data_IF_319364220659
#
_entry.id   IF_319364220659
#
_cell.length_a   1.000
_cell.length_b   1.000
_cell.length_c   1.000
_cell.angle_alpha   90.00
_cell.angle_beta   90.00
_cell.angle_gamma   90.00
#
_symmetry.space_group_name_H-M   'P 1'
#
loop_
_entity.id
_entity.type
_entity.pdbx_description
1 polymer ?
#
# COMPACT_ATOMS: atom_id res chain seq x y z
N UNK A 1 -22.34 -4.78 13.93
CA UNK A 1 -21.03 -4.41 12.79
C UNK A 1 -21.86 -4.45 11.65
N UNK A 2 -22.03 -3.33 10.52
CA UNK A 2 -22.52 -3.76 9.54
C UNK A 2 -21.34 -3.69 8.75
N UNK A 3 -21.99 -4.65 7.41
CA UNK A 3 -20.78 -5.72 6.54
C UNK A 3 -20.12 -4.54 6.03
N UNK A 4 -20.57 -3.01 5.87
CA UNK A 4 -19.74 -2.14 4.95
C UNK A 4 -18.92 -1.89 5.60
N UNK A 5 -18.84 -1.25 7.33
CA UNK A 5 -18.37 -1.28 7.95
C UNK A 5 -16.77 -1.83 7.98
N UNK A 6 -16.53 -3.76 7.99
CA UNK A 6 -16.03 -4.44 8.21
C UNK A 6 -14.90 -4.81 6.73
N UNK A 7 -15.92 -3.65 5.93
CA UNK A 7 -14.67 -3.79 4.66
C UNK A 7 -14.15 -2.09 5.01
N UNK A 8 -14.56 -1.22 5.37
CA UNK A 8 -13.38 -0.26 5.24
C UNK A 8 -12.32 -0.54 6.33
N UNK A 9 -12.39 -1.31 7.50
CA UNK A 9 -11.63 -1.45 8.57
C UNK A 9 -10.30 -2.58 7.89
N UNK A 10 -11.50 -3.31 6.96
CA UNK A 10 -10.21 -4.64 6.73
C UNK A 10 -9.12 -3.76 5.35
N UNK A 11 -10.03 -2.44 4.65
CA UNK A 11 -8.72 -1.33 3.43
C UNK A 11 -8.08 -0.81 4.62
N UNK A 12 -8.21 -0.05 5.57
CA UNK A 12 -8.05 0.79 6.47
C UNK A 12 -6.18 0.01 7.09
N UNK A 13 -6.74 -1.27 7.40
CA UNK A 13 -5.70 -2.15 7.75
C UNK A 13 -4.76 -2.77 6.52
N UNK A 14 -5.27 -2.73 5.25
CA UNK A 14 -4.17 -2.74 4.90
C UNK A 14 -3.56 -1.85 4.40
N UNK A 15 -4.01 -0.78 4.33
CA UNK A 15 -3.14 0.58 4.01
C UNK A 15 -2.24 0.70 4.99
N UNK A 16 -2.48 0.94 6.17
CA UNK A 16 -1.54 1.03 7.24
C UNK A 16 -0.53 -0.12 6.98
N UNK A 17 -0.42 -1.72 6.78
CA UNK A 17 0.45 -2.07 6.77
C UNK A 17 1.29 -2.37 5.52
N UNK A 18 1.34 -1.29 4.57
CA UNK A 18 1.59 -1.08 3.62
C UNK A 18 2.81 0.25 3.40
N UNK A 19 1.76 1.06 4.33
CA UNK A 19 2.55 2.41 4.56
C UNK A 19 3.51 2.09 5.71
N UNK A 20 3.24 0.97 6.61
CA UNK A 20 4.20 0.82 7.60
C UNK A 20 5.49 0.11 6.90
N UNK A 21 5.46 -0.75 5.78
CA UNK A 21 6.34 -1.76 5.37
C UNK A 21 6.97 -1.33 4.40
N UNK A 22 6.81 0.47 3.71
CA UNK A 22 6.84 1.45 2.47
C UNK A 22 8.20 1.78 3.43
N UNK A 23 7.98 2.64 4.49
CA UNK A 23 8.68 3.43 5.56
C UNK A 23 9.85 2.31 6.20
N UNK A 24 9.37 1.41 6.83
CA UNK A 24 11.13 0.19 6.91
C UNK A 24 11.56 0.07 6.08
N UNK A 25 11.48 -0.39 4.45
CA UNK A 25 12.20 -0.32 3.29
C UNK A 25 13.16 0.91 2.93
N UNK A 26 12.33 2.09 3.02
CA UNK A 26 12.22 3.67 2.50
C UNK A 26 14.28 3.63 3.52
N UNK A 27 13.74 3.15 4.85
CA UNK A 27 14.86 3.90 5.68
C UNK A 27 16.22 2.69 5.65
N UNK A 28 15.98 1.34 5.34
CA UNK A 28 16.69 0.26 5.19
C UNK A 28 17.62 0.73 3.58
N UNK A 29 16.78 1.59 2.48
CA UNK A 29 17.59 1.61 1.58
C UNK A 29 18.24 2.88 1.14
N UNK A 30 17.67 3.61 2.36
CA UNK A 30 18.43 5.17 2.83
C UNK A 30 19.81 4.84 3.91
N UNK A 31 19.63 3.62 4.63
CA UNK A 31 21.12 3.08 4.86
C UNK A 31 21.98 2.65 4.00
N UNK A 32 22.07 1.53 3.15
CA UNK A 32 22.10 0.57 1.95
C UNK A 32 22.97 2.04 1.32
N UNK A 33 22.36 3.08 0.57
CA UNK A 33 22.87 3.99 -0.33
C UNK A 33 24.05 4.72 0.69
N UNK A 34 23.69 5.24 2.03
CA UNK A 34 24.28 5.75 2.23
C UNK A 34 26.11 5.03 2.46
N UNK A 35 26.62 4.14 2.72
CA UNK A 35 27.30 3.05 3.03
C UNK A 35 27.86 2.24 1.29
N UNK A 36 26.93 1.75 0.71
CA UNK A 36 27.28 1.04 -0.52
C UNK A 36 27.17 2.25 -1.52
N UNK A 37 28.37 2.44 -1.95
CA UNK A 37 27.83 3.36 -3.71
C UNK A 37 27.64 2.51 -5.07
N UNK A 38 27.37 1.00 -4.97
CA UNK A 38 27.83 0.02 -5.88
C UNK A 38 26.49 0.73 -6.90
N UNK A 39 26.64 0.43 -8.30
CA UNK A 39 25.61 -0.04 -9.19
C UNK A 39 24.51 -0.88 -8.69
N UNK A 40 25.12 -1.93 -7.89
CA UNK A 40 23.66 -2.59 -7.25
C UNK A 40 22.88 -2.23 -6.45
N UNK A 41 23.39 -1.27 -5.54
CA UNK A 41 22.54 -0.31 -4.41
C UNK A 41 22.12 0.82 -5.41
N UNK A 42 22.52 1.30 -6.10
CA UNK A 42 21.49 2.42 -7.54
C UNK A 42 20.62 1.96 -7.99
N UNK A 43 20.71 0.40 -8.59
CA UNK A 43 19.61 -0.09 -9.10
C UNK A 43 18.35 -0.43 -7.98
N UNK A 44 18.79 -0.74 -7.21
CA UNK A 44 17.62 -1.36 -5.96
C UNK A 44 17.19 0.39 -5.32
N UNK A 45 17.18 1.24 -5.24
CA UNK A 45 17.25 3.08 -5.12
C UNK A 45 15.78 2.84 -6.28
N UNK A 46 16.11 2.52 -7.65
CA UNK A 46 15.65 2.80 -8.76
C UNK A 46 14.11 1.84 -8.51
N UNK A 47 14.70 0.53 -8.60
CA UNK A 47 13.55 -0.28 -8.11
C UNK A 47 12.30 0.01 -7.28
N UNK A 48 13.10 0.69 -5.85
CA UNK A 48 12.23 1.37 -5.37
C UNK A 48 11.45 2.17 -5.30
N UNK A 49 11.52 3.12 -6.09
CA UNK A 49 11.41 4.57 -6.85
C UNK A 49 10.13 4.38 -7.39
N UNK A 50 9.73 3.15 -8.47
CA UNK A 50 9.03 2.09 -8.69
C UNK A 50 8.24 1.95 -8.02
N UNK A 51 7.93 1.13 -7.12
CA UNK A 51 7.25 0.28 -6.10
C UNK A 51 6.35 1.67 -5.15
N UNK A 52 7.27 3.13 -5.11
CA UNK A 52 6.99 3.85 -4.36
C UNK A 52 5.82 5.01 -5.06
N UNK A 53 5.77 4.95 -6.36
CA UNK A 53 4.61 5.35 -7.43
C UNK A 53 3.40 4.63 -7.43
N UNK A 54 3.61 3.09 -7.55
CA UNK A 54 2.53 2.60 -7.73
C UNK A 54 1.79 2.51 -6.27
N UNK A 55 2.98 2.57 -5.27
CA UNK A 55 1.73 2.73 -3.47
C UNK A 55 1.31 3.78 -3.50
N UNK A 56 1.80 4.92 -4.33
CA UNK A 56 1.09 6.63 -4.37
C UNK A 56 0.00 6.30 -4.73
N UNK A 57 -0.23 5.62 -6.35
CA UNK A 57 -1.55 5.01 -7.07
C UNK A 57 -2.90 4.67 -6.43
N UNK A 58 -2.07 3.65 -5.86
CA UNK A 58 -3.24 2.48 -5.27
C UNK A 58 -3.84 3.25 -3.82
N UNK A 59 -2.80 3.77 -2.59
CA UNK A 59 -3.32 4.93 -1.89
C UNK A 59 -3.97 5.65 -2.04
N UNK A 60 -3.86 6.42 -2.85
CA UNK A 60 -5.47 7.68 -3.96
C UNK A 60 -6.32 7.27 -4.06
N UNK A 61 -6.23 6.04 -4.44
CA UNK A 61 -7.51 5.33 -5.13
C UNK A 61 -8.68 4.57 -3.88
N UNK A 62 -8.19 4.18 -2.52
CA UNK A 62 -8.07 3.62 -1.20
C UNK A 62 -8.73 5.29 -0.91
N UNK A 63 -7.97 6.19 -0.90
CA UNK A 63 -8.56 7.30 -0.20
C UNK A 63 -9.67 8.12 -0.83
N UNK A 64 -9.88 8.29 -2.00
CA UNK A 64 -10.52 8.46 -2.61
C UNK A 64 -11.93 7.18 -3.08
N UNK A 65 -11.72 6.18 -2.32
CA UNK A 65 -13.24 5.20 -2.20
C UNK A 65 -13.64 5.43 -0.97
N UNK A 66 -12.88 5.73 0.18
CA UNK A 66 -13.25 6.23 1.72
C UNK A 66 -14.62 7.99 1.10
N UNK A 67 -13.11 8.36 0.80
CA UNK A 67 -13.77 9.48 0.88
C UNK A 67 -15.09 10.01 -0.09
N UNK A 68 -15.57 9.33 -1.11
CA UNK A 68 -16.93 9.22 -1.92
C UNK A 68 -17.92 8.97 -1.27
N UNK A 69 -17.73 7.98 -0.40
CA UNK A 69 -18.89 7.62 0.69
C UNK A 69 -19.00 8.38 1.92
N UNK A 70 -19.81 9.09 1.99
CA UNK A 70 -20.32 9.52 3.50
C UNK A 70 -20.74 7.87 4.32
N UNK A 71 -19.80 7.24 4.48
CA UNK A 71 -20.21 5.92 5.32
C UNK A 71 -21.03 5.38 6.33
N UNK A 72 -20.69 6.80 7.13
CA UNK A 72 -21.43 6.83 8.54
C UNK A 72 -22.74 7.66 8.21
N UNK A 73 -23.55 7.68 7.42
CA UNK A 73 -24.86 8.42 7.21
C UNK A 73 -25.83 6.97 7.09
N UNK A 74 -26.64 7.01 8.03
CA UNK A 74 -27.66 5.69 8.32
C UNK A 74 -28.65 5.74 7.60
N UNK A 75 -29.01 6.48 6.38
CA UNK A 75 -29.63 6.26 5.36
C UNK A 75 -28.94 6.14 3.75
N UNK A 76 -27.94 5.99 3.86
CA UNK A 76 -26.89 5.82 2.62
C UNK A 76 -27.92 4.90 1.24
N UNK A 77 -28.44 5.49 0.45
CA UNK A 77 -29.00 4.42 -0.35
C UNK A 77 -28.34 2.62 -0.78
N UNK A 78 -29.45 1.85 -0.45
CA UNK A 78 -28.55 0.55 -1.18
C UNK A 78 -28.11 0.89 -2.64
N UNK A 79 -28.15 0.96 -3.15
CA UNK A 79 -27.07 1.08 -4.94
C UNK A 79 -26.19 2.20 -4.55
N UNK A 80 -25.45 3.34 -3.52
CA UNK A 80 -24.69 3.31 -3.43
C UNK A 80 -23.64 2.69 -2.18
N UNK A 81 -24.46 1.65 -1.40
CA UNK A 81 -23.59 1.04 -0.43
C UNK A 81 -23.10 0.03 -1.37
N UNK A 82 -23.61 -0.86 -2.29
CA UNK A 82 -23.36 -1.85 -3.06
C UNK A 82 -22.13 -1.18 -3.78
N UNK A 83 -21.93 -0.28 -4.59
CA UNK A 83 -20.44 0.67 -5.02
C UNK A 83 -19.48 0.77 -4.41
N UNK A 84 -19.92 1.46 -2.95
CA UNK A 84 -18.92 1.34 -2.22
C UNK A 84 -18.63 -0.05 -1.52
N UNK A 85 -19.14 -0.80 -1.50
CA UNK A 85 -18.32 -2.45 -1.43
C UNK A 85 -17.46 -2.50 -2.47
N UNK A 86 -18.08 -2.21 -3.80
CA UNK A 86 -17.35 -3.27 -4.68
C UNK A 86 -15.80 -2.15 -4.66
N UNK A 87 -16.14 -0.96 -4.87
CA UNK A 87 -14.63 -0.14 -4.73
C UNK A 87 -14.21 -0.38 -3.54
N UNK A 88 -14.01 -0.67 -2.24
CA UNK A 88 -13.14 -0.59 -1.16
C UNK A 88 -12.75 -2.08 -1.45
N UNK A 89 -13.38 -3.11 -2.01
CA UNK A 89 -13.00 -4.61 -1.86
C UNK A 89 -11.64 -4.22 -3.31
N UNK A 90 -11.62 -4.00 -4.03
CA UNK A 90 -10.99 -3.43 -4.91
C UNK A 90 -9.34 -2.67 -4.97
N UNK A 91 -9.64 -1.50 -3.89
CA UNK A 91 -9.04 -0.88 -3.20
C UNK A 91 -7.96 -1.79 -2.36
N UNK A 92 -8.73 -2.50 -1.48
CA UNK A 92 -8.10 -3.49 -0.48
C UNK A 92 -7.19 -4.24 -1.08
N UNK A 93 -7.93 -5.32 -2.49
CA UNK A 93 -6.56 -6.07 -3.20
C UNK A 93 -5.83 -5.53 -3.86
N UNK A 94 -6.05 -4.25 -4.38
CA UNK A 94 -4.29 -3.66 -5.04
C UNK A 94 -3.74 -3.64 -4.02
N UNK A 95 -4.09 -2.82 -2.61
CA UNK A 95 -3.09 -2.23 -1.25
C UNK A 95 -2.23 -3.66 -1.04
N UNK A 96 -3.34 -4.55 -1.25
CA UNK A 96 -2.41 -6.23 -0.68
C UNK A 96 -1.55 -6.90 -1.67
N UNK A 97 -1.57 -6.42 -3.05
CA UNK A 97 -0.92 -6.33 -3.97
C UNK A 97 0.08 -5.78 -4.66
N UNK A 98 0.00 -4.31 -3.95
CA UNK A 98 1.58 -3.83 -3.62
C UNK A 98 2.16 -3.94 -2.49
N UNK A 99 1.86 -4.50 -1.33
CA UNK A 99 2.01 -4.41 -0.10
C UNK A 99 3.08 -5.94 -0.59
N UNK A 100 2.84 -7.29 -1.21
CA UNK A 100 3.28 -8.70 -1.28
C UNK A 100 4.35 -7.95 -2.86
N UNK A 101 4.58 -7.11 -3.27
CA UNK A 101 5.45 -6.70 -4.53
C UNK A 101 6.79 -5.95 -3.38
N UNK A 102 6.30 -5.16 -2.54
CA UNK A 102 7.01 -4.48 -1.29
C UNK A 102 7.55 -5.70 -0.62
N UNK A 103 7.02 -6.30 -0.36
CA UNK A 103 7.61 -7.75 0.42
C UNK A 103 8.81 -8.71 -0.34
N UNK A 104 8.68 -9.12 -1.94
CA UNK A 104 9.30 -9.52 -2.14
C UNK A 104 10.86 -9.04 -2.65
N UNK A 105 10.19 -7.65 -3.05
CA UNK A 105 11.39 -6.38 -3.09
C UNK A 105 12.18 -6.22 -2.12
N UNK A 106 11.96 -6.61 -0.64
CA UNK A 106 12.86 -6.35 0.12
C UNK A 106 13.59 -8.07 0.40
N UNK A 107 12.53 -8.86 0.22
CA UNK A 107 13.46 -10.46 0.17
C UNK A 107 14.75 -10.45 -0.75
N UNK A 108 14.48 -9.40 -1.96
CA UNK A 108 15.75 -9.33 -2.41
C UNK A 108 16.81 -9.10 -2.25
N UNK A 109 16.66 -7.68 -1.31
CA UNK A 109 17.66 -7.00 -1.05
C UNK A 109 18.50 -7.41 0.04
N UNK A 110 17.91 -8.79 0.91
CA UNK A 110 18.46 -9.70 1.76
C UNK A 110 20.38 -9.88 1.35
N UNK A 111 20.65 -10.20 0.25
CA UNK A 111 21.90 -10.65 -0.60
C UNK A 111 22.86 -9.11 -0.19
N UNK A 112 22.16 -8.12 -0.13
CA UNK A 112 23.25 -6.80 -0.09
C UNK A 112 22.71 -6.32 1.29
N UNK A 113 21.71 -6.75 2.22
CA UNK A 113 22.35 -6.87 3.55
C UNK A 113 23.08 -7.08 4.32
N UNK A 114 23.63 -7.93 3.73
CA UNK A 114 24.60 -9.37 4.70
C UNK A 114 25.83 -9.25 3.83
N UNK A 115 26.22 -7.81 2.92
CA UNK A 115 27.85 -7.55 2.75
C UNK A 115 28.28 -6.58 3.57
#
# INVERSE_FOLDING_TARGET
>A
MSDARSRVDAAAAAFYELDSAQRELRISLETITAVDSSPEAGRAADGFAGLERRIDEVSHRYIEAVDSYDLDREDLDPSLAAQARTLLTRAREELTGAKAELDRFAESLGPLLER
#
